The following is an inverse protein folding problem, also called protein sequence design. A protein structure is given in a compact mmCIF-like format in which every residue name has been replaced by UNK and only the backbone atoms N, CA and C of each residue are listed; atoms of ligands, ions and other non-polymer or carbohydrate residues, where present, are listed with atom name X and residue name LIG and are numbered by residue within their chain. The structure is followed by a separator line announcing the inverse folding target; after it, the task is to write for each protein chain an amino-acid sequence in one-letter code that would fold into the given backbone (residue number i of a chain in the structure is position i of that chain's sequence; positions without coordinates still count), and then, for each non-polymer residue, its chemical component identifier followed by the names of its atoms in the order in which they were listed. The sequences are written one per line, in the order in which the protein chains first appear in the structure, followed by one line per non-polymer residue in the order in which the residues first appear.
data_IF_462509741163
#
_entry.id   IF_462509741163
#
_cell.length_a   1.000
_cell.length_b   1.000
_cell.length_c   1.000
_cell.angle_alpha   90.00
_cell.angle_beta   90.00
_cell.angle_gamma   90.00
#
_symmetry.space_group_name_H-M   'P 1'
#
loop_
_entity.id
_entity.type
_entity.pdbx_description
1 polymer ?
#
# COMPACT_ATOMS: atom_id res chain seq x y z
N UNK A 1 8.23 8.78 21.99
CA UNK A 1 8.24 8.59 20.72
C UNK A 1 8.71 10.35 20.43
N UNK A 2 9.24 10.44 19.34
CA UNK A 2 9.53 12.20 18.54
C UNK A 2 8.18 11.76 18.14
N UNK A 3 7.34 13.71 18.24
CA UNK A 3 6.56 13.80 17.65
C UNK A 3 6.55 14.59 16.27
N UNK A 4 7.78 14.39 15.33
CA UNK A 4 7.48 14.40 14.06
C UNK A 4 7.68 13.14 13.30
N UNK A 5 8.10 12.27 13.75
CA UNK A 5 8.10 10.95 12.90
C UNK A 5 6.84 10.66 13.08
N UNK A 6 6.43 10.21 14.03
CA UNK A 6 5.16 9.72 14.49
C UNK A 6 3.71 10.29 13.54
N UNK A 7 4.19 12.03 13.34
CA UNK A 7 2.91 13.13 12.34
C UNK A 7 3.37 12.29 11.18
N UNK A 8 4.34 12.19 10.41
CA UNK A 8 5.01 11.72 9.50
C UNK A 8 4.25 10.44 8.74
N UNK A 9 4.69 9.53 9.89
CA UNK A 9 3.52 7.87 9.94
C UNK A 9 2.41 8.21 9.82
N UNK A 10 1.76 8.98 10.11
CA UNK A 10 0.64 9.01 10.73
C UNK A 10 -0.35 10.11 9.57
N UNK A 11 0.36 10.37 9.08
CA UNK A 11 -0.33 12.15 8.01
C UNK A 11 0.43 11.34 6.39
N UNK A 12 1.64 12.14 6.60
CA UNK A 12 2.86 11.84 5.31
C UNK A 12 2.55 10.51 4.83
N UNK A 13 3.29 9.45 5.07
CA UNK A 13 3.58 8.12 4.88
C UNK A 13 1.79 7.69 4.52
N UNK A 14 1.30 7.37 5.03
CA UNK A 14 -0.08 6.71 4.38
C UNK A 14 -0.69 7.29 2.86
N UNK A 15 -0.80 9.17 3.63
CA UNK A 15 -1.11 9.30 2.38
C UNK A 15 -0.39 9.37 1.34
N UNK A 16 1.14 9.51 0.99
CA UNK A 16 2.28 8.93 -0.06
C UNK A 16 1.87 7.24 -1.17
N UNK A 17 1.04 6.39 0.24
CA UNK A 17 1.24 5.33 0.33
C UNK A 17 0.07 5.03 -0.59
N UNK A 18 -1.13 5.62 -0.36
CA UNK A 18 -2.74 5.94 -0.99
C UNK A 18 -2.30 6.07 -1.95
N UNK A 19 -1.69 7.73 -2.18
CA UNK A 19 -1.99 8.37 -3.68
C UNK A 19 -1.43 7.77 -4.59
N UNK A 20 -0.08 6.43 -4.41
CA UNK A 20 0.70 5.95 -5.36
C UNK A 20 -0.21 4.65 -5.42
N UNK A 21 -0.74 4.23 -5.01
CA UNK A 21 -1.85 2.82 -4.85
C UNK A 21 -2.77 3.18 -5.99
N UNK A 22 -3.74 4.30 -5.98
CA UNK A 22 -4.44 4.82 -6.47
C UNK A 22 -3.66 5.37 -8.31
N UNK A 23 -2.30 6.00 -8.14
CA UNK A 23 -1.82 6.21 -9.57
C UNK A 23 -1.69 4.83 -9.86
N UNK A 24 -1.52 3.64 -9.14
CA UNK A 24 -1.11 1.92 -9.87
C UNK A 24 0.59 2.31 -10.09
N UNK A 25 1.27 2.93 -9.26
CA UNK A 25 2.68 2.77 -9.00
C UNK A 25 3.39 1.72 -7.92
N UNK A 26 4.18 1.27 -8.07
CA UNK A 26 5.12 0.81 -6.96
C UNK A 26 5.96 1.99 -6.44
N UNK A 27 7.02 1.69 -5.18
CA UNK A 27 7.08 3.10 -4.59
C UNK A 27 8.61 3.45 -5.07
N UNK A 28 8.97 2.65 -6.28
CA UNK A 28 10.22 3.26 -7.61
C UNK A 28 9.60 3.49 -8.23
N UNK A 29 8.78 3.97 -8.35
CA UNK A 29 7.88 4.76 -9.80
C UNK A 29 7.40 4.21 -10.41
N UNK A 30 7.59 2.96 -10.78
CA UNK A 30 7.32 1.67 -12.16
C UNK A 30 5.71 1.27 -11.64
N UNK A 31 5.30 1.25 -12.94
CA UNK A 31 3.79 0.95 -13.13
C UNK A 31 3.49 -0.70 -12.31
N UNK A 32 2.35 -1.06 -11.77
CA UNK A 32 1.88 -2.27 -11.15
C UNK A 32 2.30 -3.02 -12.71
N UNK A 33 2.04 -4.51 -12.66
CA UNK A 33 1.91 -5.40 -13.50
C UNK A 33 0.94 -5.47 -13.78
N UNK A 34 0.20 -4.92 -15.10
CA UNK A 34 -1.05 -4.79 -15.74
C UNK A 34 -2.02 -6.54 -15.78
N UNK A 35 -3.04 -5.82 -14.81
CA UNK A 35 -4.19 -6.22 -14.49
C UNK A 35 -4.78 -7.42 -15.93
N UNK A 36 -4.45 -9.15 -15.70
CA UNK A 36 -5.39 -10.04 -16.84
C UNK A 36 -6.30 -9.06 -17.16
N UNK A 37 -7.22 -9.19 -18.18
CA UNK A 37 -8.06 -9.08 -18.85
C UNK A 37 -9.15 -9.71 -19.08
N UNK A 38 -10.31 -9.01 -18.37
CA UNK A 38 -11.16 -9.97 -18.59
C UNK A 38 -12.44 -10.20 -19.96
N UNK A 39 -12.27 -11.83 -20.23
CA UNK A 39 -13.02 -11.83 -21.69
C UNK A 39 -14.05 -11.17 -22.09
N UNK A 40 -15.31 -11.14 -20.59
CA UNK A 40 -16.44 -10.94 -20.61
C UNK A 40 -17.16 -9.45 -19.92
N UNK A 41 -16.09 -8.52 -19.97
CA UNK A 41 -16.84 -7.34 -19.61
C UNK A 41 -17.51 -6.72 -20.48
N UNK A 42 -18.91 -6.66 -20.30
CA UNK A 42 -19.59 -5.27 -20.68
C UNK A 42 -18.87 -4.15 -20.80
N UNK A 43 -18.86 -3.39 -22.50
CA UNK A 43 -18.72 -2.40 -22.68
C UNK A 43 -19.04 -0.84 -21.69
N UNK A 44 -18.52 0.06 -21.19
CA UNK A 44 -17.95 0.99 -20.38
C UNK A 44 -18.14 0.77 -18.75
N UNK A 45 -17.55 -0.49 -18.59
CA UNK A 45 -16.77 -0.66 -17.19
C UNK A 45 -15.20 -0.03 -17.35
N UNK A 46 -14.65 0.71 -17.82
CA UNK A 46 -13.57 0.95 -17.66
C UNK A 46 -12.82 1.45 -16.03
N UNK A 47 -14.00 2.46 -15.16
CA UNK A 47 -13.67 2.37 -14.27
C UNK A 47 -12.85 1.42 -13.62
N UNK A 48 -13.12 -0.43 -13.76
CA UNK A 48 -12.60 -1.00 -13.46
C UNK A 48 -11.43 -1.96 -13.49
N UNK A 49 -10.64 -1.02 -14.31
CA UNK A 49 -9.25 -1.38 -14.66
C UNK A 49 -8.28 -0.94 -13.35
N UNK A 50 -8.35 0.00 -12.41
CA UNK A 50 -7.91 0.52 -11.40
C UNK A 50 -8.00 -0.65 -10.83
N UNK A 51 -7.12 -1.02 -10.38
CA UNK A 51 -6.90 -2.08 -8.55
C UNK A 51 -6.61 -1.71 -7.33
N UNK A 52 -7.43 -2.42 -6.06
CA UNK A 52 -7.44 -1.55 -5.36
C UNK A 52 -8.23 -0.16 -4.62
N UNK A 53 -8.64 0.21 -5.53
CA UNK A 53 -9.40 1.23 -5.18
C UNK A 53 -10.07 1.22 -3.43
N UNK A 54 -10.65 -0.23 -3.26
CA UNK A 54 -10.78 -0.28 -1.77
C UNK A 54 -9.87 0.04 -1.44
N UNK A 55 -8.85 -0.87 -1.21
CA UNK A 55 -7.36 -0.60 -0.23
C UNK A 55 -7.29 0.54 0.07
N UNK A 56 -7.22 1.41 -0.32
CA UNK A 56 -6.50 2.94 -0.30
C UNK A 56 -7.96 3.52 0.56
N UNK A 57 -8.55 3.36 0.89
CA UNK A 57 -9.62 3.88 1.92
C UNK A 57 -9.25 4.28 3.41
N UNK A 58 -9.72 5.33 3.54
CA UNK A 58 -9.11 5.25 5.18
C UNK A 58 -9.62 4.01 6.74
N UNK A 59 -11.18 3.46 5.96
CA UNK A 59 -11.37 2.61 6.77
C UNK A 59 -10.59 1.29 6.39
N UNK A 60 -9.89 0.95 5.89
CA UNK A 60 -9.38 -0.54 5.87
C UNK A 60 -7.92 0.37 5.37
N UNK A 61 -6.95 1.12 5.29
CA UNK A 61 -5.73 1.44 5.23
C UNK A 61 -5.49 2.38 6.17
N UNK A 62 -4.88 1.92 7.40
CA UNK A 62 -4.58 2.59 8.68
C UNK A 62 -3.32 2.66 9.08
N UNK A 63 -3.29 3.80 10.14
CA UNK A 63 -2.18 3.89 10.75
C UNK A 63 -2.51 3.85 12.10
N UNK A 64 -1.32 3.08 12.70
CA UNK A 64 -1.03 2.60 14.56
C UNK A 64 -0.14 3.35 15.05
N UNK A 65 -0.02 3.76 16.05
CA UNK A 65 1.23 4.72 16.56
C UNK A 65 1.12 3.73 18.16
N UNK A 66 2.15 3.63 18.62
CA UNK A 66 2.42 3.03 20.16
C UNK A 66 3.42 3.99 20.42
N UNK A 67 3.79 4.13 22.17
CA UNK A 67 5.16 5.18 22.55
C UNK A 67 6.56 5.01 21.62
N UNK A 68 6.59 3.51 20.84
CA UNK A 68 7.77 2.57 20.28
C UNK A 68 7.50 2.40 19.20
N UNK A 69 6.21 1.95 18.90
CA UNK A 69 6.40 1.65 17.08
C UNK A 69 5.31 2.68 15.88
N UNK A 70 5.66 2.68 15.03
CA UNK A 70 4.42 3.34 14.46
C UNK A 70 4.20 2.34 12.93
N UNK A 71 3.18 1.84 12.39
CA UNK A 71 2.96 1.19 12.06
C UNK A 71 2.23 1.60 10.88
N UNK A 72 1.86 1.24 8.90
CA UNK A 72 0.76 1.89 8.54
C UNK A 72 0.64 0.71 7.81
N UNK A 73 -1.02 0.23 7.87
CA UNK A 73 -1.16 -1.32 7.04
C UNK A 73 -2.46 -1.16 6.52
N UNK A 74 -2.75 -2.32 6.16
CA UNK A 74 -3.97 -2.87 6.12
C UNK A 74 -4.76 -3.59 6.88
N UNK A 75 -6.31 -3.39 7.16
CA UNK A 75 -7.18 -4.27 8.01
C UNK A 75 -8.44 -4.74 7.25
N UNK A 76 -8.63 -5.96 8.55
CA UNK A 76 -9.53 -6.92 8.05
C UNK A 76 -9.31 -7.47 6.93
N UNK A 77 -10.38 -7.91 6.36
CA UNK A 77 -10.77 -9.00 4.91
C UNK A 77 -9.54 -8.49 3.71
N UNK A 78 -9.43 -7.37 3.63
CA UNK A 78 -8.82 -6.62 2.76
C UNK A 78 -6.88 -6.82 2.94
N UNK A 79 -7.02 -7.20 4.09
CA UNK A 79 -5.10 -7.57 4.50
C UNK A 79 -4.23 -8.36 3.44
N UNK A 80 -5.66 -9.62 3.28
CA UNK A 80 -5.36 -10.65 3.02
C UNK A 80 -5.30 -10.58 1.33
N UNK A 81 -5.83 -9.51 0.58
CA UNK A 81 -5.59 -8.99 -0.57
C UNK A 81 -4.46 -8.22 -0.88
N UNK A 82 -4.00 -7.75 0.16
CA UNK A 82 -3.09 -6.77 -0.18
C UNK A 82 -1.63 -7.66 0.06
N UNK A 83 -1.95 -8.40 1.33
CA UNK A 83 -0.49 -9.67 1.23
C UNK A 83 -0.25 -10.55 -0.05
N UNK A 84 -1.73 -11.34 -0.33
CA UNK A 84 -1.28 -11.97 -1.95
C UNK A 84 -0.61 -11.06 -3.00
N UNK A 85 -0.79 -9.82 -3.36
CA UNK A 85 0.03 -9.35 -3.99
C UNK A 85 1.08 -8.48 -3.59
N UNK A 86 1.76 -8.05 -2.51
CA UNK A 86 2.47 -7.67 -2.25
C UNK A 86 3.71 -8.85 -2.04
N UNK A 87 3.55 -9.85 -2.06
CA UNK A 87 4.54 -10.90 -1.97
C UNK A 87 3.83 -11.66 -3.55
N UNK A 88 3.62 -11.74 -4.35
CA UNK A 88 3.30 -12.45 -5.37
C UNK A 88 2.75 -13.76 -5.23
N UNK A 89 1.72 -14.36 -3.99
CA UNK A 89 1.36 -15.63 -3.73
C UNK A 89 0.69 -16.07 -4.98
N UNK A 90 0.21 -17.12 -4.93
CA UNK A 90 -0.69 -18.00 -5.28
C UNK A 90 -2.08 -18.36 -4.06
N UNK A 91 -3.17 -18.18 -4.94
CA UNK A 91 -3.96 -17.92 -3.84
C UNK A 91 -5.29 -18.71 -4.65
N UNK A 92 -6.01 -19.03 -3.51
CA UNK A 92 -7.99 -19.66 -4.10
C UNK A 92 -8.30 -18.38 -4.14
N UNK A 93 -8.99 -18.13 -5.48
CA UNK A 93 -9.80 -17.07 -6.03
C UNK A 93 -11.25 -17.18 -4.79
N UNK A 94 -11.89 -18.38 -4.78
CA UNK A 94 -12.99 -18.77 -3.79
C UNK A 94 -12.86 -19.91 -3.46
N UNK A 95 -13.48 -20.25 -1.72
CA UNK A 95 -13.28 -21.64 -1.13
C UNK A 95 -13.51 -22.53 -2.05
N UNK A 96 -13.04 -23.59 -2.04
CA UNK A 96 -12.93 -25.12 -3.33
C UNK A 96 -12.88 -24.50 -4.34
N UNK A 97 -12.32 -23.04 -5.18
CA UNK A 97 -12.14 -22.90 -5.66
C UNK A 97 -10.86 -22.96 -6.71
N UNK A 98 -10.64 -22.34 -8.28
CA UNK A 98 -9.42 -22.44 -8.59
C UNK A 98 -8.42 -21.56 -7.51
N UNK A 99 -7.18 -21.86 -7.97
CA UNK A 99 -5.76 -21.19 -7.79
C UNK A 99 -5.17 -20.00 -8.76
N UNK A 100 -5.08 -19.22 -8.50
CA UNK A 100 -4.46 -18.41 -9.16
C UNK A 100 -3.13 -17.86 -8.96
N UNK A 101 -2.01 -17.87 -9.60
CA UNK A 101 -1.01 -16.97 -9.35
C UNK A 101 -1.20 -15.53 -9.43
N UNK A 102 -0.66 -14.47 -8.70
CA UNK A 102 -0.75 -12.92 -8.96
C UNK A 102 0.82 -12.22 -9.03
N UNK A 103 0.57 -11.77 -9.90
CA UNK A 103 1.90 -10.96 -10.33
C UNK A 103 2.77 -9.97 -8.89
N UNK A 104 3.65 -9.89 -8.50
CA UNK A 104 4.12 -9.08 -7.18
C UNK A 104 3.44 -7.49 -7.87
N UNK A 105 2.75 -6.90 -6.76
CA UNK A 105 2.92 -5.31 -6.39
C UNK A 105 2.77 -4.93 -5.52
N UNK A 106 3.59 -4.21 -5.10
CA UNK A 106 4.13 -3.48 -3.79
C UNK A 106 3.59 -2.79 -3.63
N UNK A 107 2.36 -2.59 -2.97
CA UNK A 107 1.05 -1.92 -2.28
C UNK A 107 1.92 -0.38 -0.75
N UNK A 108 2.95 -1.67 -0.13
CA UNK A 108 3.60 -1.06 0.76
C UNK A 108 5.07 -0.88 0.44
N UNK A 109 5.17 0.29 1.14
CA UNK A 109 7.15 0.22 0.69
C UNK A 109 7.15 2.07 0.90
N UNK A 110 8.76 2.49 1.27
CA UNK A 110 9.31 3.35 1.13
C UNK A 110 9.74 4.54 -0.32
N UNK A 111 9.13 5.30 -0.51
CA UNK A 111 9.45 5.80 -1.78
C UNK A 111 10.91 6.66 -1.14
N UNK A 112 12.13 6.59 -2.80
CA UNK A 112 13.16 7.49 -2.04
C UNK A 112 12.80 8.96 -1.54
N UNK A 113 11.23 9.60 -1.71
CA UNK A 113 11.09 11.12 -0.90
C UNK A 113 11.16 10.78 0.65
N UNK A 114 10.15 9.29 0.76
CA UNK A 114 9.94 8.73 2.22
C UNK A 114 11.19 8.50 2.68
N UNK A 115 12.02 7.65 2.34
CA UNK A 115 13.18 7.63 3.05
C UNK A 115 14.24 8.59 3.45
N UNK A 116 14.36 9.64 2.65
CA UNK A 116 14.89 11.20 3.16
C UNK A 116 14.15 11.95 4.04
N UNK A 117 12.90 11.84 3.66
CA UNK A 117 12.22 12.91 5.22
C UNK A 117 12.21 11.85 6.55
N UNK A 118 12.22 10.23 6.30
CA UNK A 118 12.15 9.62 7.32
C UNK A 118 13.94 9.63 8.12
N UNK A 119 14.65 9.86 7.67
CA UNK A 119 16.26 10.42 7.78
C UNK A 119 16.42 11.43 8.40
N UNK A 120 16.18 12.62 7.40
CA UNK A 120 16.00 13.71 7.99
C UNK A 120 15.35 13.83 9.35
N UNK A 121 13.80 13.50 9.80
CA UNK A 121 13.46 13.19 10.63
C UNK A 121 14.32 12.95 12.00
N UNK A 122 15.07 11.90 11.56
CA UNK A 122 15.80 11.24 12.64
C UNK A 122 16.97 11.19 12.81
N UNK A 123 17.61 11.98 12.21
CA UNK A 123 19.20 12.87 12.18
C UNK A 123 19.06 13.85 12.65
N UNK A 124 17.72 14.82 12.40
CA UNK A 124 17.18 15.99 13.36
C UNK A 124 16.96 15.84 14.90
N UNK A 125 16.54 15.03 15.03
CA UNK A 125 16.59 14.32 16.21
C UNK A 125 17.60 14.40 16.73
N UNK A 126 18.68 13.58 16.56
CA UNK A 126 20.13 13.53 17.32
C UNK A 126 20.82 14.75 17.14
N UNK A 127 20.49 16.04 16.35
CA UNK A 127 21.33 16.79 16.69
C UNK A 127 20.73 18.27 17.65
N UNK A 128 19.65 17.89 17.57
CA UNK A 128 18.88 18.90 18.64
C UNK A 128 18.63 17.94 20.23
N UNK A 129 19.39 17.14 20.64
CA UNK A 129 19.26 16.35 22.01
C UNK A 129 20.74 16.29 22.69
#
# INVERSE_FOLDING_TARGET
MDSKLGRYSKLGGRRSQSQRIGKQQAPDGTPYAPRKQQLRDKAGRVKRKKMFAKLRQAKYFKVSASPNQVSVGFVGRVSRIARVHQDGLTEQVRPGGPRASYEKRMLLGFTKEDRHITENIILGNFRDG
#
